data_IF_097138760255
#
_entry.id   IF_097138760255
#
_cell.length_a   1.000
_cell.length_b   1.000
_cell.length_c   1.000
_cell.angle_alpha   90.00
_cell.angle_beta   90.00
_cell.angle_gamma   90.00
#
_symmetry.space_group_name_H-M   'P 1'
#
loop_
_entity.id
_entity.type
_entity.pdbx_description
1 polymer ?
#
# COMPACT_ATOMS: atom_id res chain seq x y z
N UNK A 1 -22.23 -54.84 67.29
CA UNK A 1 -21.70 -53.84 67.54
C UNK A 1 -23.06 -52.80 68.25
N UNK A 2 -22.66 -53.12 69.68
CA UNK A 2 -24.07 -52.14 70.67
C UNK A 2 -24.28 -50.81 69.78
N UNK A 3 -25.79 -50.37 70.25
CA UNK A 3 -26.04 -49.12 69.42
C UNK A 3 -25.08 -47.81 70.21
N UNK A 4 -25.42 -48.27 71.30
CA UNK A 4 -24.97 -47.09 72.17
C UNK A 4 -23.11 -46.58 72.13
N UNK A 5 -22.54 -47.63 71.60
CA UNK A 5 -21.40 -47.17 71.28
C UNK A 5 -21.05 -46.31 69.75
N UNK A 6 -22.14 -46.47 68.72
CA UNK A 6 -22.29 -46.10 67.46
C UNK A 6 -22.81 -44.83 68.01
N UNK A 7 -23.55 -43.80 68.69
CA UNK A 7 -24.01 -43.22 68.99
C UNK A 7 -22.90 -41.69 69.95
N UNK A 8 -22.45 -42.91 70.67
CA UNK A 8 -21.13 -42.27 71.42
C UNK A 8 -20.34 -41.45 70.48
N UNK A 9 -19.84 -42.40 69.61
CA UNK A 9 -19.01 -42.02 68.59
C UNK A 9 -19.81 -40.80 67.78
N UNK A 10 -20.76 -41.14 67.26
CA UNK A 10 -21.09 -39.55 66.42
C UNK A 10 -21.00 -38.64 67.02
N UNK A 11 -21.91 -38.35 68.51
CA UNK A 11 -22.02 -37.28 69.05
C UNK A 11 -20.25 -36.50 68.77
N UNK A 12 -19.49 -37.60 69.43
CA UNK A 12 -17.81 -36.57 69.45
C UNK A 12 -17.03 -36.77 68.11
N UNK A 13 -17.68 -36.86 66.95
CA UNK A 13 -17.24 -36.62 65.78
C UNK A 13 -18.04 -35.80 65.32
N UNK A 14 -19.59 -35.40 66.10
CA UNK A 14 -20.28 -34.36 64.75
C UNK A 14 -19.41 -32.94 65.47
N UNK A 15 -18.87 -32.40 65.92
CA UNK A 15 -18.24 -30.85 66.22
C UNK A 15 -16.95 -30.58 64.95
N UNK A 16 -16.18 -31.70 64.95
CA UNK A 16 -15.24 -31.85 63.95
C UNK A 16 -15.86 -31.77 62.22
N UNK A 17 -16.71 -32.39 62.42
CA UNK A 17 -17.80 -32.32 61.12
C UNK A 17 -18.24 -30.71 60.75
N UNK A 18 -18.59 -30.41 61.56
CA UNK A 18 -19.23 -29.10 61.84
C UNK A 18 -18.22 -28.36 61.23
N UNK A 19 -17.16 -28.07 61.87
CA UNK A 19 -16.10 -27.17 61.66
C UNK A 19 -15.45 -27.39 60.73
N UNK A 20 -15.27 -28.81 59.82
CA UNK A 20 -14.80 -29.23 58.23
C UNK A 20 -15.77 -28.48 57.42
N UNK A 21 -17.64 -28.21 57.65
CA UNK A 21 -18.41 -27.92 56.93
C UNK A 21 -17.82 -26.80 56.75
N UNK A 22 -18.07 -25.84 57.92
CA UNK A 22 -17.78 -24.52 58.08
C UNK A 22 -16.91 -23.75 57.26
N UNK A 23 -15.86 -24.70 57.75
CA UNK A 23 -14.54 -24.36 56.82
C UNK A 23 -14.38 -24.76 55.41
N UNK A 24 -15.09 -25.68 54.77
CA UNK A 24 -15.15 -26.06 53.04
C UNK A 24 -16.20 -24.82 52.51
N UNK A 25 -17.58 -24.61 53.58
CA UNK A 25 -18.43 -23.62 52.93
C UNK A 25 -18.04 -22.22 52.73
N UNK A 26 -16.84 -21.97 53.79
CA UNK A 26 -16.02 -21.16 53.63
C UNK A 26 -15.09 -20.60 52.23
N UNK A 27 -14.51 -22.08 52.09
CA UNK A 27 -13.51 -22.14 50.95
C UNK A 27 -14.08 -22.17 49.57
N UNK A 28 -15.44 -22.84 49.55
CA UNK A 28 -15.97 -22.86 48.22
C UNK A 28 -16.51 -21.19 48.17
N UNK A 29 -16.87 -20.74 49.30
CA UNK A 29 -17.08 -19.25 49.01
C UNK A 29 -15.67 -18.06 48.64
N UNK A 30 -15.31 -18.35 49.10
CA UNK A 30 -13.96 -17.67 48.82
C UNK A 30 -13.13 -17.47 47.07
N UNK A 31 -13.21 -19.32 46.85
CA UNK A 31 -12.69 -19.89 45.68
C UNK A 31 -13.84 -19.56 44.50
N UNK A 32 -15.17 -19.63 44.81
CA UNK A 32 -16.40 -18.82 44.25
C UNK A 32 -16.32 -17.56 43.42
N UNK A 33 -15.78 -16.47 44.75
CA UNK A 33 -15.16 -14.68 44.46
C UNK A 33 -14.36 -14.81 43.48
N UNK A 34 -13.03 -16.31 43.65
CA UNK A 34 -11.64 -15.98 42.98
C UNK A 34 -11.96 -15.82 41.59
N UNK A 35 -12.97 -17.17 41.33
CA UNK A 35 -13.02 -17.88 40.23
C UNK A 35 -14.31 -16.84 39.33
N UNK A 36 -14.90 -16.46 39.80
CA UNK A 36 -16.22 -15.04 39.33
C UNK A 36 -15.05 -13.88 38.76
N UNK A 37 -14.26 -13.40 39.68
CA UNK A 37 -13.08 -12.31 39.08
C UNK A 37 -12.39 -12.39 38.52
N UNK A 38 -11.74 -13.59 37.70
CA UNK A 38 -10.77 -14.21 37.03
C UNK A 38 -11.89 -14.45 35.49
N UNK A 39 -13.23 -14.65 35.81
CA UNK A 39 -14.02 -14.92 34.54
C UNK A 39 -14.42 -13.69 33.82
N UNK A 40 -14.46 -12.13 34.61
CA UNK A 40 -14.87 -11.24 34.64
C UNK A 40 -13.51 -10.34 33.51
N UNK A 41 -12.39 -10.50 34.30
CA UNK A 41 -11.19 -10.13 33.78
C UNK A 41 -10.73 -11.11 32.28
N UNK A 42 -11.36 -12.15 32.08
CA UNK A 42 -10.87 -12.62 30.66
C UNK A 42 -11.58 -12.26 30.05
N UNK A 43 -13.29 -12.26 30.23
CA UNK A 43 -14.13 -11.68 29.10
C UNK A 43 -13.89 -9.84 29.04
N UNK A 44 -13.44 -8.80 29.85
CA UNK A 44 -13.07 -7.80 29.72
C UNK A 44 -11.80 -8.03 28.84
N UNK A 45 -10.78 -8.66 28.76
CA UNK A 45 -9.59 -9.19 27.58
C UNK A 45 -10.03 -9.47 26.21
N UNK A 46 -11.26 -10.23 25.91
CA UNK A 46 -11.84 -10.63 24.86
C UNK A 46 -12.65 -9.29 24.49
N UNK A 47 -13.37 -8.87 25.20
CA UNK A 47 -13.85 -7.79 24.29
C UNK A 47 -12.92 -6.78 24.07
N UNK A 48 -11.43 -6.36 24.87
CA UNK A 48 -10.48 -5.47 24.11
C UNK A 48 -9.92 -6.10 23.25
N UNK A 49 -9.77 -7.22 22.87
CA UNK A 49 -8.96 -7.63 21.63
C UNK A 49 -9.92 -7.84 20.48
N UNK A 50 -11.18 -7.51 20.61
CA UNK A 50 -11.95 -7.86 19.48
C UNK A 50 -12.29 -6.15 19.27
N UNK A 51 -12.30 -5.37 19.95
CA UNK A 51 -12.30 -3.78 19.68
C UNK A 51 -10.80 -4.08 18.71
N UNK A 52 -9.97 -4.09 19.27
CA UNK A 52 -8.81 -4.09 18.62
C UNK A 52 -8.74 -4.17 17.25
N UNK A 53 -9.10 -5.94 17.10
CA UNK A 53 -9.35 -6.74 15.78
C UNK A 53 -10.35 -5.95 15.02
N UNK A 54 -11.39 -5.30 15.22
CA UNK A 54 -12.23 -4.34 14.53
C UNK A 54 -11.62 -3.19 14.07
N UNK A 55 -11.04 -2.58 15.02
CA UNK A 55 -10.07 -1.48 14.49
C UNK A 55 -9.10 -1.99 13.32
N UNK A 56 -8.49 -2.44 13.42
CA UNK A 56 -7.15 -3.36 12.54
C UNK A 56 -8.00 -3.78 11.78
N UNK A 57 -9.11 -4.57 11.24
CA UNK A 57 -10.01 -4.86 10.18
C UNK A 57 -10.56 -3.37 9.28
N UNK A 58 -11.15 -2.44 10.09
CA UNK A 58 -11.58 -0.95 9.60
C UNK A 58 -10.04 -0.46 9.42
N UNK A 59 -9.12 -0.23 9.76
CA UNK A 59 -7.82 0.18 9.22
C UNK A 59 -7.51 -0.52 8.14
N UNK A 60 -7.34 -1.82 7.70
CA UNK A 60 -7.03 -2.61 6.57
C UNK A 60 -7.99 -2.31 5.62
N UNK A 61 -9.55 -2.56 6.19
CA UNK A 61 -10.71 -2.13 5.01
C UNK A 61 -10.37 -0.57 4.48
N UNK A 62 -10.03 0.46 5.13
CA UNK A 62 -9.41 1.84 4.53
C UNK A 62 -8.32 1.97 3.47
N UNK A 63 -7.18 0.92 3.92
CA UNK A 63 -6.22 0.67 2.97
C UNK A 63 -6.50 0.34 1.72
N UNK A 64 -7.82 -0.87 1.43
CA UNK A 64 -8.18 -1.57 0.66
C UNK A 64 -8.86 -0.82 -0.04
N UNK A 65 -9.69 -0.16 0.45
CA UNK A 65 -10.88 1.15 0.07
C UNK A 65 -9.92 2.67 -0.26
N UNK A 66 -8.75 2.62 -0.17
CA UNK A 66 -7.62 3.42 -0.70
C UNK A 66 -7.74 2.61 -2.56
N UNK A 67 -8.41 3.91 -3.35
CA UNK A 67 -9.24 3.23 -4.37
C UNK A 67 -8.08 1.82 -5.52
N UNK A 68 -8.83 0.95 -5.78
CA UNK A 68 -8.38 -0.46 -5.96
C UNK A 68 -8.17 0.02 -7.36
N UNK A 69 -8.38 1.28 -7.64
CA UNK A 69 -8.20 1.84 -9.38
C UNK A 69 -6.86 2.70 -9.24
N UNK A 70 -6.50 3.32 -7.96
CA UNK A 70 -5.02 3.38 -8.05
C UNK A 70 -3.80 2.79 -7.61
N UNK A 71 -3.77 1.68 -6.45
CA UNK A 71 -2.44 0.77 -6.31
C UNK A 71 -2.63 -0.32 -7.84
N UNK A 72 -3.93 -0.33 -8.50
CA UNK A 72 -3.77 -1.54 -9.42
C UNK A 72 -3.30 -0.81 -11.01
N UNK A 73 -3.86 0.65 -10.81
CA UNK A 73 -2.81 1.39 -12.22
C UNK A 73 -1.60 1.56 -11.87
N UNK A 74 -1.32 1.52 -10.75
CA UNK A 74 0.44 2.20 -10.34
C UNK A 74 1.21 1.09 -11.19
N UNK A 75 1.07 -0.65 -11.16
CA UNK A 75 1.75 -1.42 -11.53
C UNK A 75 1.18 -1.42 -13.36
N UNK A 76 0.28 -1.32 -13.91
CA UNK A 76 -0.55 -1.27 -15.05
C UNK A 76 0.57 -0.03 -15.47
N UNK A 77 0.35 0.96 -15.27
CA UNK A 77 0.77 2.30 -15.50
C UNK A 77 2.40 2.05 -16.07
N UNK A 78 3.24 1.43 -14.83
CA UNK A 78 4.53 1.09 -14.76
C UNK A 78 5.19 -0.04 -15.96
N UNK A 79 4.22 -0.50 -16.22
CA UNK A 79 4.22 -1.83 -16.91
C UNK A 79 4.37 -1.21 -18.50
N UNK A 80 3.14 -0.17 -18.98
CA UNK A 80 2.75 0.58 -20.05
C UNK A 80 3.79 1.54 -20.14
N UNK A 81 4.58 2.57 -19.25
CA UNK A 81 5.87 2.98 -19.10
C UNK A 81 6.58 2.33 -19.56
N UNK A 82 7.14 0.91 -19.31
CA UNK A 82 8.28 0.45 -19.75
C UNK A 82 8.36 -0.11 -21.39
N UNK A 83 7.04 -0.53 -21.63
CA UNK A 83 6.96 -1.00 -23.42
C UNK A 83 7.09 0.65 -23.83
N UNK A 84 6.23 1.49 -23.59
CA UNK A 84 6.57 2.47 -24.34
C UNK A 84 8.10 3.24 -24.26
N UNK A 85 8.65 3.22 -22.95
CA UNK A 85 9.93 3.38 -23.27
C UNK A 85 11.40 2.82 -24.41
N UNK A 86 10.66 1.58 -24.37
CA UNK A 86 11.26 0.33 -25.35
C UNK A 86 10.93 0.92 -26.43
N UNK A 87 9.54 0.79 -26.93
CA UNK A 87 9.09 0.98 -28.49
C UNK A 87 10.09 2.50 -28.60
N UNK A 88 10.14 3.65 -28.03
CA UNK A 88 11.15 5.00 -28.39
C UNK A 88 12.41 4.75 -28.42
N UNK A 89 12.51 3.87 -27.51
CA UNK A 89 14.26 3.69 -27.74
C UNK A 89 14.73 3.00 -29.02
N UNK A 90 14.07 1.94 -29.00
CA UNK A 90 13.94 1.39 -30.73
C UNK A 90 14.30 2.14 -31.74
N UNK A 91 12.94 3.28 -31.82
CA UNK A 91 12.83 4.21 -32.87
C UNK A 91 13.47 5.46 -32.75
N UNK A 92 14.12 5.51 -31.67
CA UNK A 92 15.42 6.18 -31.87
C UNK A 92 16.76 5.45 -32.36
N UNK A 93 16.97 4.37 -32.10
CA UNK A 93 18.15 3.62 -32.42
C UNK A 93 17.95 3.81 -34.11
N UNK A 94 16.93 3.21 -34.55
CA UNK A 94 16.51 2.50 -36.16
C UNK A 94 16.37 4.11 -36.73
N UNK A 95 16.25 5.13 -36.55
CA UNK A 95 16.45 6.36 -37.34
C UNK A 95 18.09 6.76 -36.95
N UNK A 96 18.64 6.74 -35.95
CA UNK A 96 20.10 6.91 -35.91
C UNK A 96 21.09 6.19 -37.17
N UNK A 97 20.43 4.99 -37.04
CA UNK A 97 21.21 3.90 -37.94
C UNK A 97 20.72 4.76 -39.34
N UNK A 98 19.77 4.64 -39.67
CA UNK A 98 19.22 5.31 -40.92
C UNK A 98 20.19 6.36 -41.17
N UNK A 99 20.36 7.34 -40.37
CA UNK A 99 21.07 8.13 -40.60
C UNK A 99 22.26 8.13 -41.01
N UNK A 100 23.11 6.68 -40.30
CA UNK A 100 23.97 6.82 -40.45
C UNK A 100 24.42 6.18 -42.09
N UNK A 101 23.77 5.21 -42.11
CA UNK A 101 23.79 4.63 -43.24
C UNK A 101 23.54 5.71 -44.78
N UNK A 102 22.62 6.77 -44.09
CA UNK A 102 22.76 7.93 -45.26
C UNK A 102 24.22 8.63 -45.65
N UNK A 103 25.02 8.97 -44.37
CA UNK A 103 26.08 9.05 -44.34
C UNK A 103 27.24 8.98 -45.02
N UNK A 104 26.47 7.06 -45.14
CA UNK A 104 27.36 6.28 -45.16
C UNK A 104 27.81 6.25 -46.77
N UNK A 105 26.11 6.38 -47.50
CA UNK A 105 26.23 6.50 -48.72
C UNK A 105 26.35 7.59 -49.66
N UNK A 106 26.91 8.84 -49.30
CA UNK A 106 27.06 9.79 -49.72
C UNK A 106 26.18 11.10 -50.40
N UNK A 107 24.89 10.33 -50.54
CA UNK A 107 24.19 11.00 -51.29
C UNK A 107 23.39 12.12 -50.86
N UNK A 108 23.60 13.35 -51.84
CA UNK A 108 23.14 14.88 -51.06
C UNK A 108 21.74 15.34 -52.23
N UNK A 109 21.18 14.60 -53.08
CA UNK A 109 20.18 15.12 -53.46
C UNK A 109 19.09 15.56 -53.03
N UNK A 110 17.90 16.19 -53.20
CA UNK A 110 17.06 17.12 -52.53
C UNK A 110 15.98 15.62 -52.16
N UNK A 111 15.93 14.40 -52.55
CA UNK A 111 14.77 13.74 -51.59
C UNK A 111 15.67 12.87 -50.75
N UNK A 112 16.94 12.71 -51.08
CA UNK A 112 17.86 12.08 -49.73
C UNK A 112 17.96 13.03 -48.47
N UNK A 113 18.07 14.68 -48.62
CA UNK A 113 18.12 15.16 -47.98
C UNK A 113 16.77 15.28 -47.00
N UNK A 114 15.49 15.71 -47.57
CA UNK A 114 14.06 14.78 -47.26
C UNK A 114 14.36 13.69 -46.22
N UNK A 115 14.48 12.76 -46.83
CA UNK A 115 14.17 11.40 -45.90
C UNK A 115 15.38 11.70 -44.68
N UNK A 116 16.44 12.19 -44.94
CA UNK A 116 17.18 12.37 -43.44
C UNK A 116 16.75 13.39 -42.58
N UNK A 117 15.84 14.48 -42.86
CA UNK A 117 15.02 15.40 -42.02
C UNK A 117 13.85 14.59 -41.12
N UNK A 118 13.16 13.81 -41.83
CA UNK A 118 12.22 13.17 -41.55
C UNK A 118 12.50 11.97 -40.56
N UNK A 119 13.92 11.38 -40.62
CA UNK A 119 14.95 10.71 -39.30
C UNK A 119 14.92 11.29 -37.96
N UNK A 120 15.03 12.60 -38.58
CA UNK A 120 15.31 13.60 -37.37
C UNK A 120 14.37 13.76 -36.91
N UNK A 121 13.13 13.94 -37.30
CA UNK A 121 11.94 14.44 -36.54
C UNK A 121 10.95 13.21 -36.15
N UNK A 122 11.47 12.13 -36.13
CA UNK A 122 11.42 10.74 -35.16
C UNK A 122 12.06 10.50 -34.11
N UNK A 123 13.09 11.17 -34.49
CA UNK A 123 13.65 11.48 -33.15
C UNK A 123 13.18 11.91 -32.08
N UNK A 124 12.82 13.43 -32.95
CA UNK A 124 12.54 14.81 -31.79
C UNK A 124 11.09 13.96 -31.66
N UNK A 125 10.38 13.43 -32.15
CA UNK A 125 8.61 12.75 -31.73
C UNK A 125 9.38 11.66 -30.60
N UNK A 126 9.83 10.41 -30.80
CA UNK A 126 10.13 9.54 -29.55
C UNK A 126 10.92 10.32 -28.57
N UNK A 127 11.68 11.17 -28.52
CA UNK A 127 12.13 11.55 -26.80
C UNK A 127 10.73 12.50 -26.34
N UNK A 128 9.80 13.33 -27.19
CA UNK A 128 8.81 14.17 -26.91
C UNK A 128 7.71 13.04 -26.32
N UNK A 129 7.49 11.79 -26.31
CA UNK A 129 6.60 10.40 -25.97
C UNK A 129 7.63 10.06 -24.87
N UNK A 130 8.74 9.80 -24.64
CA UNK A 130 9.54 9.48 -23.69
C UNK A 130 9.36 10.47 -22.16
N UNK A 131 9.87 11.81 -22.76
CA UNK A 131 9.40 12.96 -21.53
C UNK A 131 7.84 12.59 -21.06
N UNK A 132 6.72 12.19 -21.81
CA UNK A 132 5.97 12.08 -21.25
C UNK A 132 5.12 10.84 -20.33
N UNK A 133 5.99 10.06 -20.64
CA UNK A 133 6.49 8.28 -19.95
C UNK A 133 7.18 8.50 -18.68
N UNK A 134 8.18 9.47 -18.66
CA UNK A 134 8.94 9.80 -17.50
C UNK A 134 8.10 10.74 -16.77
N UNK A 135 7.10 11.43 -17.03
CA UNK A 135 6.16 11.84 -16.26
C UNK A 135 5.10 11.31 -15.43
N UNK A 136 4.50 9.65 -16.35
CA UNK A 136 3.82 8.96 -15.76
C UNK A 136 4.50 7.87 -14.48
N UNK A 137 5.65 7.63 -14.93
CA UNK A 137 6.76 7.01 -13.57
C UNK A 137 6.64 7.97 -12.52
N UNK A 138 6.53 9.52 -12.36
CA UNK A 138 6.67 10.38 -11.58
C UNK A 138 5.38 10.11 -10.79
N UNK A 139 4.29 10.24 -11.32
CA UNK A 139 3.23 9.89 -10.71
C UNK A 139 2.60 8.72 -10.18
N UNK A 140 3.21 7.76 -10.72
CA UNK A 140 2.97 6.16 -10.23
C UNK A 140 3.68 6.22 -9.04
N UNK A 141 4.79 6.73 -9.01
CA UNK A 141 5.68 6.62 -7.65
C UNK A 141 5.24 7.58 -6.70
N UNK A 142 4.91 8.91 -7.02
CA UNK A 142 3.85 9.57 -6.04
C UNK A 142 2.64 8.41 -5.13
N UNK A 143 1.91 8.23 -6.32
CA UNK A 143 1.11 7.30 -5.40
C UNK A 143 1.34 6.38 -4.42
N UNK A 144 2.35 5.65 -5.33
CA UNK A 144 2.95 4.60 -3.96
C UNK A 144 3.77 5.14 -2.68
N UNK A 145 4.03 6.16 -2.44
CA UNK A 145 4.55 7.12 -1.42
C UNK A 145 3.60 7.31 -0.61
N UNK A 146 2.03 8.00 -1.21
CA UNK A 146 0.67 7.74 -0.50
C UNK A 146 0.30 6.48 0.23
N UNK A 147 0.67 5.73 -0.49
CA UNK A 147 0.47 4.00 0.40
C UNK A 147 1.19 3.86 1.15
N UNK A 148 2.80 3.95 1.25
CA UNK A 148 3.68 4.01 2.00
C UNK A 148 3.40 4.46 3.31
N UNK A 149 3.10 6.19 3.10
CA UNK A 149 2.84 7.12 4.42
C UNK A 149 1.62 6.63 5.00
N UNK A 150 0.57 5.94 4.63
CA UNK A 150 -0.88 5.17 4.90
C UNK A 150 -0.09 4.20 6.11
N UNK A 151 0.76 3.07 5.71
CA UNK A 151 1.30 2.01 6.21
C UNK A 151 2.12 2.49 7.33
N UNK A 152 2.68 3.86 7.23
CA UNK A 152 3.38 3.95 8.07
C UNK A 152 2.81 4.25 9.06
N UNK A 153 1.20 5.44 9.24
CA UNK A 153 0.63 5.99 9.67
C UNK A 153 -0.23 4.71 10.68
N UNK A 154 0.19 3.46 10.56
CA UNK A 154 -0.84 2.13 10.70
C UNK A 154 -0.28 1.60 11.97
N UNK A 155 1.06 1.29 12.11
CA UNK A 155 1.73 0.75 12.55
C UNK A 155 2.99 1.91 13.32
N UNK A 156 1.93 2.05 15.23
CA UNK A 156 3.04 2.83 15.95
C UNK A 156 3.73 1.96 16.48
N UNK A 157 5.10 2.15 16.25
CA UNK A 157 6.61 2.37 17.00
C UNK A 157 7.56 1.35 16.52
N UNK A 158 7.12 1.19 14.86
CA UNK A 158 8.26 0.67 14.13
C UNK A 158 8.84 1.88 13.26
N UNK A 159 10.09 2.12 13.87
CA UNK A 159 11.33 2.99 12.78
C UNK A 159 11.04 2.23 11.75
N UNK A 160 11.05 3.05 10.60
CA UNK A 160 10.87 2.62 9.23
C UNK A 160 12.27 2.48 8.95
N UNK A 161 12.82 1.33 8.15
CA UNK A 161 14.05 1.45 7.29
C UNK A 161 14.38 2.90 7.36
N UNK A 162 15.26 3.07 6.98
CA UNK A 162 16.06 4.43 6.04
C UNK A 162 15.61 4.03 4.72
N UNK A 163 14.41 3.85 3.71
CA UNK A 163 14.47 3.57 2.96
C UNK A 163 14.91 4.77 1.97
N UNK A 164 15.84 5.22 1.38
CA UNK A 164 16.35 6.27 0.30
C UNK A 164 15.06 6.52 -0.60
N UNK A 165 14.24 7.67 0.18
CA UNK A 165 13.51 8.72 -0.88
C UNK A 165 14.33 8.73 -2.29
N UNK A 166 13.30 8.04 -3.42
CA UNK A 166 14.22 8.30 -4.47
C UNK A 166 13.59 9.11 -5.31
N UNK A 167 14.59 10.20 -5.25
CA UNK A 167 14.35 11.47 -5.57
C UNK A 167 14.64 11.41 -7.72
N UNK A 168 13.92 10.83 -8.08
CA UNK A 168 14.00 10.72 -9.84
C UNK A 168 13.61 12.08 -10.21
N UNK A 169 15.20 12.75 -10.24
CA UNK A 169 15.14 14.18 -10.96
C UNK A 169 15.00 13.45 -12.87
N UNK A 170 14.18 13.86 -13.03
CA UNK A 170 14.46 13.77 -14.86
C UNK A 170 15.54 15.05 -15.51
N UNK A 171 16.23 14.51 -16.52
CA UNK A 171 17.36 15.89 -17.33
C UNK A 171 16.55 16.88 -17.10
N UNK A 172 16.78 17.84 -17.33
CA UNK A 172 16.05 19.35 -16.71
C UNK A 172 14.68 19.21 -18.15
N UNK A 173 13.74 19.59 -17.94
CA UNK A 173 12.62 19.99 -18.37
C UNK A 173 12.63 21.32 -19.46
N UNK A 174 12.50 21.10 -20.37
CA UNK A 174 12.84 22.58 -21.23
C UNK A 174 11.39 23.53 -21.21
N UNK A 175 10.36 22.52 -20.75
CA UNK A 175 9.24 23.09 -20.80
C UNK A 175 8.33 23.42 -18.82
N UNK A 176 8.50 24.27 -18.69
CA UNK A 176 7.78 24.86 -17.29
C UNK A 176 6.95 23.97 -16.62
N UNK A 177 7.47 23.54 -14.82
CA UNK A 177 6.47 23.13 -14.64
C UNK A 177 5.13 23.07 -14.40
N UNK A 178 4.23 21.57 -14.78
CA UNK A 178 2.98 21.99 -14.99
C UNK A 178 2.62 22.45 -13.69
N UNK A 179 1.62 23.55 -14.06
CA UNK A 179 0.47 24.08 -13.02
C UNK A 179 -0.38 23.27 -12.64
N UNK A 180 -0.82 23.14 -11.35
CA UNK A 180 -1.81 22.00 -11.01
C UNK A 180 -2.70 21.95 -12.08
N UNK A 181 -2.65 20.23 -12.67
CA UNK A 181 -3.89 19.65 -13.27
C UNK A 181 -5.27 20.18 -13.20
N UNK A 182 -5.89 21.31 -13.88
CA UNK A 182 -7.41 21.36 -14.06
C UNK A 182 -7.56 20.22 -15.23
N UNK A 183 -9.02 19.62 -15.26
CA UNK A 183 -9.38 18.39 -15.99
C UNK A 183 -8.74 18.96 -17.37
N UNK A 184 -8.06 17.67 -18.22
CA UNK A 184 -7.25 17.26 -19.06
C UNK A 184 -8.76 17.94 -20.48
N UNK A 185 -7.48 18.69 -21.15
CA UNK A 185 -8.24 20.26 -22.34
C UNK A 185 -8.86 19.09 -22.90
N UNK A 186 -10.38 18.90 -22.74
CA UNK A 186 -11.05 18.16 -23.56
C UNK A 186 -10.95 18.67 -25.12
N UNK A 187 -10.71 17.61 -25.76
CA UNK A 187 -10.07 18.53 -27.17
C UNK A 187 -10.87 19.38 -28.11
N UNK A 188 -12.36 19.26 -27.79
CA UNK A 188 -13.46 20.89 -27.90
C UNK A 188 -12.68 21.98 -27.78
N UNK A 189 -11.88 21.85 -26.57
CA UNK A 189 -11.20 23.26 -26.03
C UNK A 189 -10.17 23.61 -27.10
N UNK A 190 -9.23 22.54 -27.04
CA UNK A 190 -7.96 22.94 -28.21
C UNK A 190 -8.13 23.20 -29.51
N UNK A 191 -9.53 22.79 -30.05
CA UNK A 191 -9.59 22.97 -31.63
C UNK A 191 -10.69 24.22 -31.47
N UNK A 192 -11.08 24.58 -30.66
CA UNK A 192 -11.27 26.13 -30.23
C UNK A 192 -10.23 27.19 -30.20
N UNK A 193 -9.22 26.93 -29.70
CA UNK A 193 -8.30 27.90 -29.74
C UNK A 193 -7.36 27.67 -30.76
N UNK A 194 -7.56 26.44 -31.59
CA UNK A 194 -6.47 26.61 -33.21
C UNK A 194 -7.42 27.38 -34.11
N UNK A 195 -8.87 27.62 -33.96
CA UNK A 195 -9.92 28.11 -35.06
C UNK A 195 -10.25 29.28 -34.27
N UNK A 196 -9.37 30.12 -34.00
CA UNK A 196 -9.64 31.27 -33.53
C UNK A 196 -9.17 32.88 -34.24
#
# INVERSE_FOLDING_TARGET
MPPETAETIRAALAPDFAALRAFMDRRIAELSAEVAASVQLAGMTEENLATRIAEVHSQIARLIAIPASGARNSGLELEAVVQATEAAAETILEAAEAIQRWLDDGAQDTASIAALTERVNAIFQACSFQDLTGQRIRRAIRQLQQVETMLEGLVPGTVAPDVPRLEVRGAASTVADPVAAGPDLAQAEIDRLLNG
#
